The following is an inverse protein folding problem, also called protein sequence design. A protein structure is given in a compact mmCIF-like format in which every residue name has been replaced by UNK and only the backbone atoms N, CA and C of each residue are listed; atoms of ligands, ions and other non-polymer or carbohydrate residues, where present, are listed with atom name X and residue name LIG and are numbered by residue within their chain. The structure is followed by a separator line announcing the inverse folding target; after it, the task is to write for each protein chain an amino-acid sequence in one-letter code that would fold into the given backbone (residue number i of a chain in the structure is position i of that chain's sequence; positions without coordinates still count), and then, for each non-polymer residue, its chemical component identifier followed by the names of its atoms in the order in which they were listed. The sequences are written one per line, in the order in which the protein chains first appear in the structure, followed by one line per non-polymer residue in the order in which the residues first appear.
data_IF_148142165131
#
_entry.id   IF_148142165131
#
_cell.length_a   1.000
_cell.length_b   1.000
_cell.length_c   1.000
_cell.angle_alpha   90.00
_cell.angle_beta   90.00
_cell.angle_gamma   90.00
#
_symmetry.space_group_name_H-M   'P 1'
#
loop_
_entity.id
_entity.type
_entity.pdbx_description
1 polymer ?
#
# COMPACT_ATOMS: atom_id res chain seq x y z
N UNK A 1 -9.92 -21.30 -8.47
CA UNK A 1 -8.77 -20.71 -9.00
C UNK A 1 -8.67 -18.94 -8.92
N UNK A 2 -8.49 -18.37 -7.82
CA UNK A 2 -8.03 -16.88 -7.45
C UNK A 2 -7.73 -16.09 -9.28
N UNK A 3 -8.78 -15.50 -9.69
CA UNK A 3 -9.01 -14.87 -10.58
C UNK A 3 -7.40 -13.10 -10.67
N UNK A 4 -6.89 -13.36 -11.25
CA UNK A 4 -5.63 -12.53 -11.07
C UNK A 4 -6.17 -11.23 -12.24
N UNK A 5 -6.60 -10.19 -11.83
CA UNK A 5 -6.78 -9.22 -12.66
C UNK A 5 -5.99 -7.88 -12.55
N UNK A 6 -5.81 -6.86 -13.57
CA UNK A 6 -4.89 -6.16 -13.68
C UNK A 6 -5.57 -4.89 -12.40
N UNK A 7 -4.53 -4.00 -11.48
CA UNK A 7 -4.93 -3.18 -10.50
C UNK A 7 -5.66 -4.13 -8.96
N UNK A 8 -5.74 -5.63 -9.15
CA UNK A 8 -5.85 -6.42 -8.16
C UNK A 8 -5.12 -6.27 -7.04
N UNK A 9 -5.28 -6.27 -5.53
CA UNK A 9 -4.23 -6.64 -4.39
C UNK A 9 -4.68 -8.42 -4.28
N UNK A 10 -3.06 -8.68 -4.77
CA UNK A 10 -1.92 -10.36 -4.33
C UNK A 10 -1.44 -10.40 -3.49
N UNK A 11 -1.31 -11.40 -2.73
CA UNK A 11 -0.13 -11.26 -1.40
C UNK A 11 0.80 -12.31 -2.54
N UNK A 12 1.82 -12.07 -2.17
CA UNK A 12 3.34 -13.42 -2.62
C UNK A 12 4.47 -13.10 -1.37
N UNK A 13 5.13 -14.25 -1.66
CA UNK A 13 6.59 -14.47 -1.35
C UNK A 13 7.70 -14.16 -1.84
N UNK A 14 8.28 -13.04 -1.33
CA UNK A 14 9.69 -12.99 -1.79
C UNK A 14 10.53 -14.32 -2.15
N UNK A 15 11.08 -14.23 -3.18
CA UNK A 15 11.96 -15.48 -3.16
C UNK A 15 13.58 -14.96 -3.56
N UNK A 16 13.73 -13.83 -4.48
CA UNK A 16 15.05 -13.19 -4.73
C UNK A 16 14.88 -11.31 -4.94
N UNK A 17 15.86 -10.98 -4.63
CA UNK A 17 16.41 -9.65 -4.45
C UNK A 17 17.38 -9.56 -5.17
N UNK A 18 17.41 -8.33 -6.15
CA UNK A 18 18.16 -8.23 -7.24
C UNK A 18 18.86 -6.72 -6.96
N UNK A 19 19.54 -5.91 -8.12
CA UNK A 19 19.81 -4.62 -8.14
C UNK A 19 18.73 -3.84 -8.60
N UNK A 20 18.41 -4.64 -9.87
CA UNK A 20 16.74 -3.51 -10.59
C UNK A 20 15.26 -4.15 -10.12
N UNK A 21 15.50 -4.96 -9.24
CA UNK A 21 14.33 -5.33 -8.45
C UNK A 21 13.74 -6.83 -7.67
N UNK A 22 12.51 -7.00 -7.44
CA UNK A 22 12.38 -7.87 -6.21
C UNK A 22 11.33 -9.39 -7.17
N UNK A 23 11.89 -10.55 -6.91
CA UNK A 23 10.93 -11.46 -7.70
C UNK A 23 9.96 -12.27 -6.49
N UNK A 24 9.08 -12.16 -6.44
CA UNK A 24 8.02 -12.60 -5.66
C UNK A 24 7.15 -13.98 -6.37
N UNK A 25 7.02 -15.10 -5.37
CA UNK A 25 6.01 -15.93 -5.79
C UNK A 25 4.96 -15.83 -5.80
N UNK A 26 3.72 -15.25 -6.63
CA UNK A 26 2.57 -15.54 -6.52
C UNK A 26 1.30 -16.15 -6.77
N UNK A 27 1.46 -17.29 -6.29
CA UNK A 27 0.17 -18.72 -6.85
C UNK A 27 1.31 -19.26 -7.89
N UNK A 28 0.49 -19.79 -9.19
CA UNK A 28 1.23 -20.31 -10.13
C UNK A 28 2.34 -19.17 -11.17
N UNK A 29 2.43 -17.68 -10.31
CA UNK A 29 3.09 -16.57 -11.23
C UNK A 29 4.10 -16.51 -10.71
N UNK A 30 5.08 -15.77 -11.65
CA UNK A 30 6.37 -15.01 -10.96
C UNK A 30 5.99 -13.41 -11.36
N UNK A 31 6.09 -12.74 -10.01
CA UNK A 31 6.09 -11.49 -9.86
C UNK A 31 7.45 -10.97 -9.97
N UNK A 32 7.61 -9.40 -10.99
CA UNK A 32 8.84 -9.55 -10.44
C UNK A 32 8.03 -7.31 -10.21
N UNK A 33 8.96 -7.11 -9.39
CA UNK A 33 8.79 -5.59 -8.54
C UNK A 33 9.79 -5.24 -9.15
N UNK A 34 9.78 -3.86 -10.17
CA UNK A 34 11.07 -2.93 -10.58
C UNK A 34 11.28 -1.90 -9.73
N UNK A 35 12.77 -1.82 -9.39
CA UNK A 35 12.84 -0.68 -8.26
C UNK A 35 12.15 0.60 -7.81
N UNK A 36 11.65 1.09 -9.32
CA UNK A 36 10.74 2.45 -8.77
C UNK A 36 9.46 2.06 -8.71
N UNK A 37 9.06 0.82 -8.23
CA UNK A 37 7.63 0.35 -7.99
C UNK A 37 7.98 -0.08 -6.39
N UNK A 38 9.25 0.07 -5.65
CA UNK A 38 9.54 -0.44 -4.73
C UNK A 38 9.27 0.85 -3.47
N UNK A 39 9.59 2.01 -4.32
CA UNK A 39 9.54 3.58 -3.22
C UNK A 39 9.45 4.76 -4.06
N UNK A 40 9.04 5.52 -3.77
CA UNK A 40 9.37 7.05 -4.72
C UNK A 40 10.34 8.21 -3.95
N UNK A 41 11.19 7.66 -3.24
CA UNK A 41 12.26 8.05 -2.27
C UNK A 41 13.66 7.25 -3.29
N UNK A 42 14.67 7.98 -2.61
CA UNK A 42 15.81 7.23 -3.26
C UNK A 42 15.91 5.78 -2.00
N UNK A 43 15.70 4.43 -2.97
CA UNK A 43 16.46 3.45 -2.43
C UNK A 43 17.66 2.85 -1.98
N UNK A 44 18.72 3.08 -0.80
CA UNK A 44 19.81 3.27 -0.81
C UNK A 44 20.28 1.43 -0.76
N UNK A 45 19.06 0.60 -0.17
CA UNK A 45 19.29 -0.63 -0.23
C UNK A 45 17.88 -1.57 -0.15
N UNK A 46 17.73 -1.72 -1.35
CA UNK A 46 16.51 -2.59 -1.22
C UNK A 46 16.18 -3.79 0.21
N UNK A 47 17.27 -4.02 0.30
CA UNK A 47 17.02 -4.82 1.69
C UNK A 47 16.82 -4.82 2.80
N UNK A 48 16.58 -2.91 2.73
CA UNK A 48 15.49 -2.64 3.69
C UNK A 48 14.46 -2.95 4.35
N UNK A 49 13.95 -2.98 2.97
CA UNK A 49 12.49 -2.35 2.14
C UNK A 49 12.06 -3.97 2.13
N UNK A 50 12.54 -4.85 2.19
CA UNK A 50 11.95 -6.59 2.14
C UNK A 50 13.21 -7.43 2.15
N UNK A 51 12.66 -8.68 2.94
CA UNK A 51 13.49 -9.48 2.99
C UNK A 51 13.26 -10.68 2.29
N UNK A 52 13.84 -11.72 1.66
CA UNK A 52 13.72 -13.01 1.29
C UNK A 52 12.90 -13.96 2.26
N UNK A 53 12.46 -14.28 1.42
CA UNK A 53 11.00 -14.80 2.46
C UNK A 53 9.64 -14.37 2.84
N UNK A 54 9.47 -12.89 2.41
CA UNK A 54 8.63 -12.25 3.27
C UNK A 54 7.41 -12.17 2.62
N UNK A 55 6.46 -12.60 2.86
CA UNK A 55 4.50 -12.37 2.59
C UNK A 55 3.80 -11.05 2.59
N UNK A 56 4.11 -10.28 1.47
CA UNK A 56 3.70 -8.90 1.26
C UNK A 56 2.29 -8.98 0.59
N UNK A 57 1.68 -7.83 0.73
CA UNK A 57 0.51 -7.14 -0.46
C UNK A 57 1.10 -6.56 -1.25
N UNK A 58 0.85 -6.83 -2.77
CA UNK A 58 0.92 -6.15 -3.81
C UNK A 58 0.06 -5.65 -4.49
N UNK A 59 0.11 -4.57 -5.90
CA UNK A 59 -0.95 -4.50 -6.55
C UNK A 59 -0.23 -4.60 -8.05
N UNK A 60 -1.26 -5.56 -8.45
CA UNK A 60 -0.80 -5.86 -10.16
C UNK A 60 -0.85 -4.87 -11.04
N UNK A 61 0.26 -4.34 -11.56
CA UNK A 61 0.35 -3.22 -12.29
C UNK A 61 0.09 -3.81 -14.39
N UNK A 62 0.19 -5.68 -14.35
CA UNK A 62 0.52 -5.67 -15.67
C UNK A 62 0.22 -7.42 -15.52
N UNK A 63 -0.10 -7.75 -16.40
CA UNK A 63 -0.57 -9.27 -16.63
C UNK A 63 0.07 -9.84 -17.67
N UNK A 64 1.24 -10.78 -18.08
CA UNK A 64 1.22 -11.19 -18.85
C UNK A 64 1.01 -13.14 -18.96
N UNK A 65 -0.16 -13.44 -19.59
CA UNK A 65 -1.13 -14.77 -19.07
C UNK A 65 0.39 -15.67 -19.86
N UNK A 66 0.47 -15.29 -21.38
CA UNK A 66 1.79 -16.85 -21.85
C UNK A 66 2.91 -17.16 -20.70
N UNK A 67 3.91 -15.81 -20.50
CA UNK A 67 4.64 -16.41 -19.95
C UNK A 67 4.94 -16.33 -18.13
N UNK A 68 3.18 -16.62 -17.57
CA UNK A 68 2.90 -16.45 -16.03
C UNK A 68 3.55 -15.28 -15.22
N UNK A 69 4.12 -14.28 -15.65
CA UNK A 69 4.35 -13.00 -15.07
C UNK A 69 3.65 -12.44 -14.63
N UNK A 70 3.73 -11.62 -13.78
CA UNK A 70 2.91 -9.95 -12.91
C UNK A 70 4.05 -9.11 -13.03
N UNK A 71 3.71 -7.91 -13.56
CA UNK A 71 4.58 -6.70 -13.00
C UNK A 71 3.97 -6.20 -11.75
N UNK A 72 4.37 -6.19 -10.74
CA UNK A 72 3.90 -5.84 -9.72
C UNK A 72 4.17 -4.55 -8.94
N UNK A 73 3.45 -3.62 -7.73
CA UNK A 73 4.01 -2.62 -7.25
C UNK A 73 3.93 -2.88 -5.56
N UNK A 74 4.82 -2.30 -5.01
CA UNK A 74 4.96 -2.16 -3.53
C UNK A 74 4.44 -1.28 -2.92
N UNK A 75 4.79 0.27 -3.74
CA UNK A 75 4.61 1.15 -3.40
C UNK A 75 2.87 1.66 -3.53
N UNK A 76 2.27 1.35 -4.22
CA UNK A 76 1.13 1.63 -4.43
C UNK A 76 0.02 0.88 -3.56
N UNK A 77 0.39 -0.02 -2.73
CA UNK A 77 0.01 -0.82 -1.80
C UNK A 77 0.39 0.06 -0.42
N UNK A 78 1.84 0.31 -0.13
CA UNK A 78 2.39 2.05 0.99
C UNK A 78 1.06 3.08 0.96
N UNK A 79 0.99 3.49 -0.69
CA UNK A 79 0.05 4.81 -0.54
C UNK A 79 -0.74 4.99 -0.11
N UNK A 80 -1.75 3.64 -0.41
CA UNK A 80 -3.25 3.31 0.48
C UNK A 80 -3.03 3.24 1.23
N UNK A 81 -1.87 2.64 2.25
CA UNK A 81 -2.55 2.86 3.66
C UNK A 81 -2.27 4.07 4.52
N UNK A 82 -1.33 4.72 3.61
CA UNK A 82 -0.92 5.70 4.09
C UNK A 82 -2.69 7.16 4.25
N UNK A 83 -2.59 6.80 3.10
CA UNK A 83 -4.31 7.89 2.41
C UNK A 83 -4.76 6.99 3.57
N UNK A 84 -5.23 6.10 3.46
CA UNK A 84 -6.42 5.47 4.56
C UNK A 84 -6.15 5.80 5.66
N UNK A 85 -4.97 6.08 6.28
CA UNK A 85 -4.26 6.33 7.87
C UNK A 85 -4.58 7.65 8.11
N UNK A 86 -4.57 8.70 7.29
CA UNK A 86 -4.43 9.90 7.11
C UNK A 86 -6.19 10.47 6.98
N UNK A 87 -7.07 9.64 6.42
CA UNK A 87 -8.60 9.95 6.33
C UNK A 87 -9.09 9.78 7.47
N UNK A 88 -8.86 8.96 7.83
CA UNK A 88 -9.56 8.34 8.97
C UNK A 88 -8.99 9.06 10.33
N UNK A 89 -7.38 9.83 10.40
CA UNK A 89 -6.85 10.62 11.40
C UNK A 89 -7.58 11.91 11.51
N UNK A 90 -7.62 12.41 9.87
CA UNK A 90 -8.26 13.86 9.71
C UNK A 90 -10.36 13.95 10.40
N UNK A 91 -10.94 12.80 9.91
CA UNK A 91 -11.90 12.61 10.19
C UNK A 91 -12.32 12.62 11.77
N UNK A 92 -11.53 12.38 12.06
CA UNK A 92 -11.54 11.82 14.08
C UNK A 92 -11.44 13.07 14.32
N UNK A 93 -10.44 13.85 13.86
CA UNK A 93 -10.19 15.32 14.47
C UNK A 93 -11.11 16.68 14.25
N UNK A 94 -11.94 16.81 12.96
CA UNK A 94 -12.98 17.16 12.65
C UNK A 94 -13.92 16.45 13.10
N UNK A 95 -14.49 15.63 13.17
CA UNK A 95 -15.49 15.46 14.56
C UNK A 95 -15.32 15.89 15.63
N UNK A 96 -14.59 15.61 16.37
CA UNK A 96 -13.97 15.98 18.10
C UNK A 96 -13.86 17.50 17.78
N UNK A 97 -13.23 18.66 16.77
CA UNK A 97 -13.54 19.93 16.62
C UNK A 97 -14.65 20.41 16.23
N UNK A 98 -15.64 19.96 15.64
CA UNK A 98 -17.31 20.41 15.28
C UNK A 98 -17.91 19.95 16.95
N UNK A 99 -17.79 18.37 17.37
CA UNK A 99 -18.36 18.46 18.80
C UNK A 99 -17.82 19.88 20.18
N UNK A 100 -16.81 19.86 19.91
CA UNK A 100 -16.20 20.96 20.89
C UNK A 100 -16.57 22.47 20.31
N UNK A 101 -16.59 22.59 19.15
CA UNK A 101 -17.32 24.11 18.58
C UNK A 101 -18.48 24.48 19.14
N UNK A 102 -19.32 23.38 18.68
CA UNK A 102 -20.47 23.06 19.04
C UNK A 102 -21.09 23.16 20.45
N UNK A 103 -20.72 22.52 21.47
CA UNK A 103 -20.45 22.50 23.01
C UNK A 103 -20.31 23.87 23.27
N UNK A 104 -19.10 24.50 22.97
CA UNK A 104 -18.59 25.97 23.46
C UNK A 104 -19.91 26.94 22.88
N UNK A 105 -20.46 26.85 21.79
CA UNK A 105 -21.69 27.89 21.33
C UNK A 105 -22.86 27.97 22.08
N UNK A 106 -22.87 26.27 22.46
CA UNK A 106 -24.69 26.32 23.88
C UNK A 106 -23.80 26.54 25.02
N UNK A 107 -22.87 26.54 25.28
CA UNK A 107 -22.16 27.54 26.59
C UNK A 107 -22.81 29.06 26.45
N UNK A 108 -22.14 29.41 25.31
CA UNK A 108 -21.83 31.22 24.84
C UNK A 108 -23.48 31.02 25.09
N UNK A 109 -24.71 30.40 24.51
CA UNK A 109 -25.74 30.93 24.59
C UNK A 109 -26.65 30.64 26.00
N UNK A 110 -25.95 30.32 26.82
CA UNK A 110 -26.92 29.77 27.91
C UNK A 110 -26.27 30.81 29.24
N UNK A 111 -25.32 31.77 28.99
CA UNK A 111 -24.82 32.66 29.83
C UNK A 111 -25.57 34.08 29.39
N UNK A 112 -26.37 33.99 28.87
CA UNK A 112 -27.12 35.21 28.04
C UNK A 112 -28.42 34.81 28.35
#
# INVERSE_FOLDING_TARGET
MKMIKNGSVVTGKVTSIQNYGVFVKVDNYVGLIHISELSDRFVRNVRDYLTIGDIIDLKVLDIDQEQRKLKLSYKAIKERRINRRYKIGFTTIEKKMSSWIESKLKEMKKNE
#
